data_IF_204864638399
#
_entry.id   IF_204864638399
#
_cell.length_a   1.000
_cell.length_b   1.000
_cell.length_c   1.000
_cell.angle_alpha   90.00
_cell.angle_beta   90.00
_cell.angle_gamma   90.00
#
_symmetry.space_group_name_H-M   'P 1'
#
loop_
_entity.id
_entity.type
_entity.pdbx_description
1 polymer ?
#
# COMPACT_ATOMS: atom_id res chain seq x y z
N UNK A 1 -60.44 -39.79 4.42
CA UNK A 1 -59.61 -38.96 4.71
C UNK A 1 -57.97 -38.50 4.47
N UNK A 2 -57.44 -38.85 3.26
CA UNK A 2 -55.72 -38.88 3.49
C UNK A 2 -55.37 -37.53 3.32
N UNK A 3 -55.28 -36.94 4.66
CA UNK A 3 -54.02 -35.56 4.18
C UNK A 3 -52.44 -36.47 3.62
N UNK A 4 -52.65 -35.11 2.70
CA UNK A 4 -50.77 -35.20 2.18
C UNK A 4 -50.19 -34.75 2.87
N UNK A 5 -49.43 -35.08 3.58
CA UNK A 5 -48.45 -34.07 3.83
C UNK A 5 -47.36 -33.64 2.77
N UNK A 6 -47.37 -32.15 2.10
CA UNK A 6 -46.30 -31.93 1.64
C UNK A 6 -45.31 -31.51 2.08
N UNK A 7 -44.11 -32.08 2.01
CA UNK A 7 -42.89 -31.94 2.94
C UNK A 7 -42.46 -31.04 1.54
N UNK A 8 -42.05 -29.86 2.54
CA UNK A 8 -41.32 -28.66 2.17
C UNK A 8 -39.97 -29.08 2.07
N UNK A 9 -39.43 -29.21 0.73
CA UNK A 9 -38.00 -28.91 0.84
C UNK A 9 -37.80 -27.55 1.24
N UNK A 10 -36.66 -27.51 2.16
CA UNK A 10 -35.68 -26.53 2.93
C UNK A 10 -34.58 -26.68 2.13
N UNK A 11 -34.40 -25.22 1.34
CA UNK A 11 -33.60 -25.40 0.49
C UNK A 11 -32.27 -24.18 1.34
N UNK A 12 -31.04 -25.10 2.00
CA UNK A 12 -30.13 -24.27 2.81
C UNK A 12 -29.02 -23.83 1.39
N UNK A 13 -29.37 -22.26 1.38
CA UNK A 13 -28.81 -21.66 1.03
C UNK A 13 -26.92 -21.82 1.51
N UNK A 14 -25.78 -22.07 1.25
CA UNK A 14 -24.53 -22.19 1.74
C UNK A 14 -24.18 -20.50 1.63
N UNK A 15 -24.22 -19.34 2.16
CA UNK A 15 -23.38 -18.05 1.97
C UNK A 15 -21.89 -18.74 2.04
N UNK A 16 -21.11 -18.82 1.32
CA UNK A 16 -20.04 -18.93 1.11
C UNK A 16 -19.22 -17.84 1.42
N UNK A 17 -18.88 -17.42 2.41
CA UNK A 17 -18.01 -15.94 2.51
C UNK A 17 -16.90 -15.71 1.79
N UNK A 18 -16.35 -14.97 1.07
CA UNK A 18 -14.79 -14.83 0.18
C UNK A 18 -14.34 -13.80 1.43
N UNK A 19 -13.55 -13.98 2.36
CA UNK A 19 -12.75 -13.19 3.18
C UNK A 19 -11.41 -13.10 1.96
N UNK A 20 -11.36 -11.85 1.36
CA UNK A 20 -10.25 -11.51 0.73
C UNK A 20 -9.40 -11.07 1.55
N UNK A 21 -8.05 -11.55 1.76
CA UNK A 21 -6.96 -10.77 1.94
C UNK A 21 -6.55 -9.81 1.93
N UNK A 22 -6.46 -8.58 2.57
CA UNK A 22 -6.07 -7.88 2.32
C UNK A 22 -4.50 -7.63 2.48
N UNK A 23 -4.22 -6.87 1.13
CA UNK A 23 -2.50 -6.50 1.57
C UNK A 23 -2.24 -5.68 2.15
N UNK A 24 -0.65 -6.33 2.67
CA UNK A 24 0.02 -4.72 3.87
C UNK A 24 -0.04 -3.69 3.60
N UNK A 25 0.14 -2.71 4.34
CA UNK A 25 0.37 -1.60 4.02
C UNK A 25 2.16 -1.39 4.31
N UNK A 26 2.46 -0.12 3.83
CA UNK A 26 3.94 -0.05 4.33
C UNK A 26 4.46 0.62 5.62
N UNK A 27 5.12 0.22 6.60
CA UNK A 27 5.20 0.51 7.64
C UNK A 27 5.50 1.84 7.97
N UNK A 28 5.04 3.04 8.53
CA UNK A 28 5.32 4.36 8.64
C UNK A 28 5.25 4.68 9.98
N UNK A 29 6.20 6.05 10.10
CA UNK A 29 6.29 6.27 11.96
C UNK A 29 6.65 7.92 11.37
N UNK A 30 5.26 8.38 12.18
CA UNK A 30 5.32 10.11 11.95
C UNK A 30 6.49 10.39 13.03
N UNK A 31 7.24 11.53 12.41
CA UNK A 31 8.62 12.45 12.94
C UNK A 31 8.25 13.69 13.30
N UNK A 32 7.24 14.15 11.98
CA UNK A 32 6.85 15.91 12.65
C UNK A 32 5.70 16.07 11.98
N UNK A 33 4.79 17.04 12.60
CA UNK A 33 3.43 17.34 11.63
C UNK A 33 3.73 18.94 12.15
N UNK A 34 2.95 19.42 11.39
CA UNK A 34 2.70 20.87 11.71
C UNK A 34 1.64 21.17 10.58
N UNK A 35 1.31 22.72 10.55
CA UNK A 35 0.58 23.23 9.67
C UNK A 35 1.08 23.13 8.02
N UNK A 36 2.11 23.07 7.82
CA UNK A 36 2.95 22.86 7.01
C UNK A 36 3.28 21.71 5.98
N UNK A 37 3.68 20.84 6.66
CA UNK A 37 4.57 19.32 6.65
C UNK A 37 3.72 18.44 7.57
N UNK A 38 3.83 17.06 7.04
CA UNK A 38 4.05 15.69 7.68
C UNK A 38 5.35 15.46 7.24
N UNK A 39 5.98 14.35 7.84
CA UNK A 39 6.83 13.98 8.13
C UNK A 39 7.16 12.61 8.62
N UNK A 40 7.42 11.77 8.16
CA UNK A 40 7.15 10.18 8.06
C UNK A 40 8.07 9.08 7.59
N UNK A 41 8.75 8.88 9.22
CA UNK A 41 9.62 7.37 8.20
C UNK A 41 8.47 6.16 7.51
N UNK A 42 9.21 5.50 6.09
CA UNK A 42 8.79 4.50 5.79
C UNK A 42 9.69 3.30 5.46
N UNK A 43 9.10 2.13 5.72
CA UNK A 43 9.44 1.20 6.17
C UNK A 43 9.46 0.28 4.76
N UNK A 44 9.75 -0.48 3.84
CA UNK A 44 9.64 -0.74 2.50
C UNK A 44 10.51 -2.20 2.77
N UNK A 45 9.58 -2.90 3.67
CA UNK A 45 10.30 -4.39 3.70
C UNK A 45 10.54 -5.25 2.17
N UNK A 46 11.61 -6.37 1.62
CA UNK A 46 11.85 -7.44 0.56
C UNK A 46 10.54 -7.87 0.93
N UNK A 47 10.64 -8.30 -0.51
CA UNK A 47 9.45 -9.13 -1.28
C UNK A 47 7.98 -8.83 -0.66
N UNK A 48 7.07 -8.03 -0.08
CA UNK A 48 6.06 -7.55 0.57
C UNK A 48 5.39 -7.52 -0.62
N UNK A 49 4.04 -7.38 -1.13
CA UNK A 49 3.30 -7.14 -2.25
C UNK A 49 2.22 -6.18 -1.36
N UNK A 50 2.68 -4.68 -1.50
CA UNK A 50 2.10 -3.88 -0.73
C UNK A 50 0.36 -3.16 -1.13
N UNK A 51 -0.63 -2.87 -0.68
CA UNK A 51 -1.17 -2.45 -1.05
C UNK A 51 -1.64 -1.38 -1.51
N UNK A 52 -1.87 -0.95 -2.76
CA UNK A 52 -2.01 0.50 -2.75
C UNK A 52 -2.51 1.91 -2.26
N UNK A 53 -1.73 2.77 -2.21
CA UNK A 53 -1.92 3.99 -1.56
C UNK A 53 -2.14 5.09 -2.55
N UNK A 54 -2.80 6.42 -2.12
CA UNK A 54 -2.78 7.50 -3.07
C UNK A 54 -2.08 8.79 -1.85
N UNK A 55 -1.17 9.24 -2.59
CA UNK A 55 -0.28 10.81 -1.74
C UNK A 55 -2.08 11.74 -1.96
N UNK A 56 -1.82 12.10 -1.08
CA UNK A 56 -3.11 13.22 -0.64
C UNK A 56 -1.97 14.71 -1.00
N UNK A 57 -0.93 14.63 0.08
CA UNK A 57 0.08 15.95 -0.81
C UNK A 57 1.25 15.75 -1.33
N UNK A 58 1.60 16.20 -2.18
CA UNK A 58 2.65 16.31 -2.86
C UNK A 58 3.78 16.33 -2.18
N UNK A 59 5.21 15.55 -2.07
CA UNK A 59 5.77 14.95 -1.27
C UNK A 59 7.56 15.06 -1.91
N UNK A 60 8.91 15.30 -1.14
CA UNK A 60 9.70 14.79 -0.66
C UNK A 60 10.14 13.12 -0.73
N UNK A 61 10.62 12.33 -1.18
CA UNK A 61 11.06 11.26 -0.62
C UNK A 61 12.41 11.40 -0.17
N UNK A 62 13.15 11.49 0.25
CA UNK A 62 14.60 11.27 1.16
C UNK A 62 15.29 9.51 1.22
N UNK A 63 15.53 9.12 0.32
CA UNK A 63 16.40 7.64 1.09
C UNK A 63 17.42 7.63 1.81
N UNK A 64 17.41 6.74 3.15
CA UNK A 64 18.72 6.81 3.94
C UNK A 64 19.04 5.37 3.66
N UNK A 65 18.15 4.47 3.17
CA UNK A 65 18.95 3.15 2.62
C UNK A 65 18.31 3.01 1.60
N UNK A 66 18.83 2.93 0.12
CA UNK A 66 18.29 2.27 -0.46
C UNK A 66 18.02 1.11 -0.95
N UNK A 67 18.05 0.60 -2.20
CA UNK A 67 17.87 -0.97 -2.56
C UNK A 67 16.60 -0.63 -4.04
N UNK A 68 16.29 -1.42 -4.69
CA UNK A 68 15.95 -1.75 -5.36
C UNK A 68 14.27 -1.58 -5.44
N UNK A 69 13.09 -0.46 -6.32
CA UNK A 69 11.72 -0.45 -5.96
C UNK A 69 11.50 -0.79 -7.44
N UNK A 70 9.93 -1.79 -7.43
CA UNK A 70 9.02 -1.27 -8.33
C UNK A 70 8.07 -0.54 -8.03
N UNK A 71 7.52 0.63 -8.84
CA UNK A 71 6.47 1.30 -8.39
C UNK A 71 5.12 0.84 -9.63
N UNK A 72 4.10 0.31 -9.06
CA UNK A 72 2.86 0.26 -10.04
C UNK A 72 2.04 1.57 -10.32
N UNK A 73 1.45 1.78 -11.29
CA UNK A 73 0.63 3.35 -11.28
C UNK A 73 -0.09 2.98 -12.41
N UNK A 74 -1.07 2.57 -12.33
CA UNK A 74 -2.01 2.54 -13.32
C UNK A 74 -2.03 1.39 -14.46
N UNK A 75 -1.59 0.28 -14.08
CA UNK A 75 -1.11 -0.74 -14.69
C UNK A 75 0.22 -0.81 -15.27
N UNK A 76 0.82 0.31 -14.90
CA UNK A 76 2.32 0.40 -15.53
C UNK A 76 3.57 0.60 -14.31
N UNK A 77 4.34 -0.33 -14.37
CA UNK A 77 5.40 -0.61 -14.01
C UNK A 77 6.47 0.30 -14.09
N UNK A 78 7.28 0.89 -13.63
CA UNK A 78 8.71 1.02 -13.49
C UNK A 78 9.59 0.83 -12.16
N UNK A 79 10.93 0.39 -12.42
CA UNK A 79 11.43 -0.26 -11.42
C UNK A 79 12.63 1.06 -11.05
N UNK A 80 12.81 1.70 -10.29
CA UNK A 80 14.73 2.64 -10.21
C UNK A 80 15.17 1.85 -8.40
N UNK A 81 16.62 1.83 -9.15
CA UNK A 81 17.32 1.31 -7.97
C UNK A 81 17.60 2.97 -7.74
N UNK A 82 17.54 2.69 -6.44
CA UNK A 82 18.18 3.70 -5.26
C UNK A 82 19.01 4.06 -4.53
N UNK A 83 20.15 4.75 -4.28
CA UNK A 83 21.11 4.92 -3.38
C UNK A 83 20.89 5.80 -2.42
N UNK A 84 21.42 5.58 -1.22
CA UNK A 84 21.80 5.91 -0.02
C UNK A 84 21.63 7.60 -0.33
N UNK A 85 20.72 8.79 0.47
CA UNK A 85 20.91 10.28 -0.11
C UNK A 85 20.45 10.48 -1.07
N UNK A 86 19.60 10.00 -2.39
CA UNK A 86 19.33 10.01 -3.31
C UNK A 86 17.78 11.12 -2.94
N UNK A 87 16.97 11.74 -3.57
CA UNK A 87 15.54 12.35 -3.45
C UNK A 87 15.32 12.21 -4.70
N UNK A 88 13.61 11.93 -4.61
CA UNK A 88 12.81 12.06 -5.07
C UNK A 88 11.32 12.57 -5.18
N UNK A 89 10.93 13.17 -6.17
CA UNK A 89 9.18 13.69 -6.19
C UNK A 89 8.31 13.20 -6.32
N UNK A 90 7.23 13.15 -5.84
CA UNK A 90 5.82 12.65 -6.03
C UNK A 90 4.87 14.05 -6.09
N UNK A 91 3.77 14.37 -6.84
CA UNK A 91 2.67 15.22 -7.05
C UNK A 91 2.11 14.55 -5.98
N UNK A 92 0.81 15.73 -5.57
CA UNK A 92 -0.45 15.13 -4.89
C UNK A 92 -1.27 14.14 -5.76
N UNK A 93 -2.22 13.31 -5.11
CA UNK A 93 -3.32 12.95 -6.35
C UNK A 93 -2.59 11.22 -6.71
N UNK A 94 -1.29 11.19 -7.09
CA UNK A 94 -0.42 9.65 -7.47
C UNK A 94 -1.24 8.73 -6.40
N UNK A 95 -1.82 7.74 -7.27
CA UNK A 95 -1.87 6.55 -6.32
C UNK A 95 -1.12 5.14 -7.00
N UNK A 96 -0.39 4.61 -6.23
CA UNK A 96 0.47 3.32 -6.41
C UNK A 96 0.81 2.67 -5.66
N UNK A 97 1.32 1.27 -5.83
CA UNK A 97 2.11 0.20 -4.97
C UNK A 97 3.14 0.37 -4.99
N UNK A 98 3.97 -0.50 -4.41
CA UNK A 98 5.23 -0.09 -3.77
C UNK A 98 5.91 -1.52 -3.62
N UNK A 99 6.86 -2.14 -4.55
CA UNK A 99 7.44 -3.09 -4.39
C UNK A 99 8.67 -3.33 -3.94
N UNK A 100 9.49 -3.89 -2.82
CA UNK A 100 10.98 -3.70 -2.79
C UNK A 100 11.43 -5.36 -3.68
N UNK A 101 12.55 -5.30 -4.60
CA UNK A 101 12.88 -6.30 -5.33
C UNK A 101 14.00 -6.86 -4.55
N UNK A 102 14.61 -5.72 -3.97
CA UNK A 102 15.61 -6.19 -3.29
C UNK A 102 15.86 -7.47 -1.86
N UNK A 103 17.10 -7.57 -1.27
CA UNK A 103 16.70 -8.21 -0.23
C UNK A 103 16.82 -7.53 1.53
N UNK A 104 17.21 -6.43 1.23
CA UNK A 104 17.52 -5.81 2.55
C UNK A 104 16.16 -4.67 2.46
N UNK A 105 15.48 -3.61 3.95
CA UNK A 105 14.67 -3.22 3.99
C UNK A 105 15.50 -1.73 3.03
N UNK A 106 14.38 -1.09 2.33
CA UNK A 106 14.44 0.25 1.84
C UNK A 106 13.82 1.14 2.92
N UNK A 107 14.62 2.06 3.15
CA UNK A 107 14.47 3.20 4.66
C UNK A 107 14.07 4.80 4.02
N UNK A 108 12.85 4.96 3.91
CA UNK A 108 12.73 6.71 3.20
C UNK A 108 12.20 7.51 4.29
N UNK A 109 12.84 8.83 4.17
CA UNK A 109 12.12 9.83 4.82
C UNK A 109 11.12 10.56 3.63
N UNK A 110 9.91 10.65 4.02
CA UNK A 110 8.93 11.15 2.92
C UNK A 110 8.54 12.42 3.83
N UNK A 111 8.76 13.62 3.24
CA UNK A 111 8.70 15.01 3.77
C UNK A 111 7.21 15.52 2.96
N UNK A 112 6.24 15.28 3.25
CA UNK A 112 4.88 15.87 2.71
C UNK A 112 4.26 17.55 2.90
N UNK A 113 4.34 18.05 2.06
CA UNK A 113 4.09 19.41 1.68
C UNK A 113 2.28 20.01 1.86
N UNK A 114 2.02 20.08 3.14
CA UNK A 114 0.59 20.49 3.20
C UNK A 114 -0.12 21.71 2.60
N UNK A 115 1.11 22.82 1.97
CA UNK A 115 0.49 24.10 1.48
C UNK A 115 1.96 24.22 0.88
#
# INVERSE_FOLDING_TARGET
>A
MRRRVTAGSIVLALIVAVVSAQRPEEKRKALLENDRVRVREVFIEPGIDYAPHTHQYPHVGVIVKGGKLRFTEQGKAETIEFKDGDAGWRDAGVTHSIRNLGQTTVHVVEVELKK
#
